data_IF_838697405430
#
_entry.id   IF_838697405430
#
_cell.length_a   1.000
_cell.length_b   1.000
_cell.length_c   1.000
_cell.angle_alpha   90.00
_cell.angle_beta   90.00
_cell.angle_gamma   90.00
#
_symmetry.space_group_name_H-M   'P 1'
#
loop_
_entity.id
_entity.type
_entity.pdbx_description
1 polymer ?
#
# COMPACT_ATOMS: atom_id res chain seq x y z
N UNK A 1 -6.47 -2.48 6.12
CA UNK A 1 -5.61 -2.14 4.74
C UNK A 1 -4.06 -1.29 4.84
N UNK A 2 -4.15 -0.52 5.13
CA UNK A 2 -3.11 0.68 4.79
C UNK A 2 -1.55 -0.06 4.87
N UNK A 3 -1.56 -0.63 6.44
CA UNK A 3 -0.37 -0.85 6.90
C UNK A 3 0.03 -1.96 6.33
N UNK A 4 -1.30 -2.96 5.98
CA UNK A 4 -1.00 -4.81 5.77
C UNK A 4 -0.62 -4.23 3.78
N UNK A 5 -0.92 -3.34 3.12
CA UNK A 5 -0.61 -3.11 1.87
C UNK A 5 0.69 -2.81 1.82
N UNK A 6 1.35 -1.86 2.64
CA UNK A 6 2.82 -1.57 2.72
C UNK A 6 3.65 -2.50 3.47
N UNK A 7 3.19 -3.56 4.40
CA UNK A 7 3.93 -4.76 4.50
C UNK A 7 4.11 -6.05 3.34
N UNK A 8 3.44 -5.78 2.53
CA UNK A 8 2.89 -6.64 1.61
C UNK A 8 4.02 -6.36 0.43
N UNK A 9 3.82 -4.90 0.17
CA UNK A 9 4.75 -4.29 -0.76
C UNK A 9 6.21 -4.46 -0.17
N UNK A 10 6.30 -4.70 1.15
CA UNK A 10 7.84 -4.73 1.63
C UNK A 10 8.28 -6.02 1.78
N UNK A 11 7.52 -7.15 1.28
CA UNK A 11 7.87 -8.54 0.46
C UNK A 11 8.19 -8.83 -0.67
N UNK A 12 8.44 -7.75 -1.36
CA UNK A 12 8.51 -7.74 -2.90
C UNK A 12 7.89 -7.71 -3.72
N UNK A 13 6.17 -8.15 -3.26
CA UNK A 13 5.23 -8.33 -3.95
C UNK A 13 4.90 -7.37 -5.08
N UNK A 14 4.72 -7.91 -6.54
CA UNK A 14 4.58 -6.87 -7.59
C UNK A 14 3.15 -5.92 -8.09
N UNK A 15 2.62 -6.29 -6.74
CA UNK A 15 0.89 -5.61 -6.84
C UNK A 15 0.38 -6.30 -5.13
N UNK A 16 -0.56 -5.72 -4.88
CA UNK A 16 -1.67 -6.28 -3.93
C UNK A 16 -3.07 -5.40 -4.55
N UNK A 17 -3.76 -7.01 -3.89
CA UNK A 17 -5.45 -5.97 -4.39
C UNK A 17 -6.49 -5.96 -3.03
N UNK A 18 -6.93 -5.13 -3.22
CA UNK A 18 -8.06 -4.52 -2.04
C UNK A 18 -9.09 -4.36 -2.37
N UNK A 19 -10.63 -5.00 -2.30
CA UNK A 19 -11.96 -5.00 -2.24
C UNK A 19 -12.53 -3.98 -1.04
N UNK A 20 -12.55 -4.93 0.33
CA UNK A 20 -13.39 -4.19 1.08
C UNK A 20 -13.04 -2.98 1.79
N UNK A 21 -11.79 -2.82 1.39
CA UNK A 21 -11.10 -1.73 2.12
C UNK A 21 -11.23 -0.30 1.05
N UNK A 22 -11.01 -0.05 -0.20
CA UNK A 22 -12.13 0.66 -0.95
C UNK A 22 -13.43 0.87 -1.54
N UNK A 23 -14.26 -0.43 -1.15
CA UNK A 23 -15.56 -0.55 -1.56
C UNK A 23 -16.32 0.34 -0.50
N UNK A 24 -15.64 0.15 0.60
CA UNK A 24 -16.58 0.42 1.54
C UNK A 24 -16.25 1.89 2.15
N UNK A 25 -15.25 2.94 1.91
CA UNK A 25 -15.06 3.98 2.13
C UNK A 25 -15.60 4.93 1.64
N UNK A 26 -15.77 5.76 2.13
CA UNK A 26 -16.74 7.03 2.24
C UNK A 26 -16.22 8.01 1.26
N UNK A 27 -15.08 8.08 0.38
CA UNK A 27 -14.31 8.52 -0.28
C UNK A 27 -13.61 7.43 -0.95
N UNK A 28 -14.06 6.89 -2.12
CA UNK A 28 -13.36 5.26 -2.59
C UNK A 28 -12.21 6.22 -3.67
N UNK A 29 -12.16 7.50 -4.19
CA UNK A 29 -10.88 8.07 -4.76
C UNK A 29 -9.97 8.36 -3.47
N UNK A 30 -10.01 9.05 -2.75
CA UNK A 30 -9.22 9.23 -1.62
C UNK A 30 -8.60 7.93 -0.85
N UNK A 31 -9.54 6.97 -0.86
CA UNK A 31 -8.81 5.78 -0.29
C UNK A 31 -8.15 4.56 -1.19
N UNK A 32 -8.08 5.03 -2.67
CA UNK A 32 -7.27 4.37 -3.53
C UNK A 32 -5.67 5.09 -3.08
N UNK A 33 -6.57 6.50 -3.82
CA UNK A 33 -4.70 7.46 -3.39
C UNK A 33 -3.86 6.93 -1.97
N UNK A 34 -4.34 6.97 -0.73
CA UNK A 34 -4.19 6.22 -0.07
C UNK A 34 -3.28 4.66 -0.06
N UNK A 35 -4.21 3.91 -0.61
CA UNK A 35 -3.80 2.71 -0.47
C UNK A 35 -2.64 2.67 -1.74
N UNK A 36 -2.50 3.58 -2.59
CA UNK A 36 -1.04 3.52 -3.66
C UNK A 36 -0.21 3.85 -2.62
N UNK A 37 -0.37 5.05 -1.96
CA UNK A 37 0.52 5.68 -1.60
C UNK A 37 1.58 4.80 -0.39
N UNK A 38 0.96 3.95 0.07
CA UNK A 38 1.18 3.02 1.37
C UNK A 38 1.80 1.75 0.69
N UNK A 39 1.23 0.97 -0.46
CA UNK A 39 2.24 0.37 -1.32
C UNK A 39 3.33 0.97 -1.96
N UNK A 40 3.73 2.27 -2.28
CA UNK A 40 5.08 2.92 -2.67
C UNK A 40 5.63 3.03 -1.41
N UNK A 41 5.43 3.82 -0.95
CA UNK A 41 6.46 3.55 0.85
C UNK A 41 6.45 2.14 1.44
N UNK A 42 6.16 1.01 0.76
CA UNK A 42 6.15 -0.09 1.44
C UNK A 42 7.36 -0.57 0.84
N UNK A 43 7.29 -0.56 -0.50
CA UNK A 43 7.94 -0.75 -1.90
C UNK A 43 9.16 -0.24 -1.56
N UNK A 44 9.66 1.11 -1.24
CA UNK A 44 10.92 2.10 -1.13
C UNK A 44 11.27 1.75 0.02
N UNK A 45 10.80 0.87 1.45
CA UNK A 45 11.20 0.41 2.45
C UNK A 45 12.09 -0.34 2.65
N UNK A 46 12.12 -1.26 1.36
CA UNK A 46 12.96 -2.33 1.19
C UNK A 46 14.46 -1.88 0.68
N UNK A 47 14.21 -0.77 -0.03
CA UNK A 47 15.64 -0.42 -0.81
C UNK A 47 16.90 -0.34 0.72
N UNK A 48 18.39 -0.53 0.14
CA UNK A 48 19.00 -0.32 1.31
C UNK A 48 19.27 0.58 2.16
N UNK A 49 19.08 0.95 3.40
CA UNK A 49 19.56 2.09 4.37
C UNK A 49 21.02 1.84 4.09
N UNK A 50 21.45 2.17 3.17
CA UNK A 50 22.67 2.73 2.74
C UNK A 50 22.86 4.29 3.67
N UNK A 51 23.80 4.07 4.52
CA UNK A 51 24.42 5.25 5.93
C UNK A 51 25.26 6.05 4.80
#
# INVERSE_FOLDING_TARGET
GLENIARVAATGAHGAAVVSDALLARDISERVRQLADAFDRGARGTGPETG
#
